data_IF_547561487316
#
_entry.id   IF_547561487316
#
_cell.length_a   1.000
_cell.length_b   1.000
_cell.length_c   1.000
_cell.angle_alpha   90.00
_cell.angle_beta   90.00
_cell.angle_gamma   90.00
#
_symmetry.space_group_name_H-M   'P 1'
#
loop_
_entity.id
_entity.type
_entity.pdbx_description
1 polymer ?
#
# COMPACT_ATOMS: atom_id res chain seq x y z
N UNK A 1 -1.06 11.86 -7.64
CA UNK A 1 -1.15 10.94 -7.38
C UNK A 1 -2.48 12.01 -6.28
N UNK A 2 -3.23 11.11 -5.85
CA UNK A 2 -4.59 11.67 -5.67
C UNK A 2 -4.29 12.82 -4.13
N UNK A 3 -5.09 13.24 -3.65
CA UNK A 3 -4.60 14.56 -2.72
C UNK A 3 -4.79 14.13 -1.18
N UNK A 4 -5.90 12.64 -1.44
CA UNK A 4 -6.11 11.65 -0.17
C UNK A 4 -4.68 11.45 0.46
N UNK A 5 -4.22 10.79 -0.40
CA UNK A 5 -2.79 10.51 -0.33
C UNK A 5 -1.94 11.11 0.05
N UNK A 6 -1.52 12.42 -0.21
CA UNK A 6 -0.69 13.44 -0.09
C UNK A 6 -1.14 13.59 1.60
N UNK A 7 -2.35 14.16 1.60
CA UNK A 7 -2.66 14.38 3.31
C UNK A 7 -2.68 14.04 4.50
N UNK A 8 -2.54 12.53 3.77
CA UNK A 8 -2.40 11.13 4.92
C UNK A 8 -0.68 10.69 4.98
N UNK A 9 0.26 11.28 4.34
CA UNK A 9 1.33 10.57 4.21
C UNK A 9 2.34 11.19 4.97
N UNK A 10 2.30 11.55 6.12
CA UNK A 10 2.53 11.10 7.24
C UNK A 10 2.19 10.45 8.22
N UNK A 11 1.23 10.15 7.79
CA UNK A 11 0.27 9.22 8.85
C UNK A 11 0.61 7.99 8.31
N UNK A 12 0.82 7.78 7.11
CA UNK A 12 1.22 6.42 6.27
C UNK A 12 2.37 5.83 6.99
N UNK A 13 3.25 6.84 6.65
CA UNK A 13 4.82 6.65 6.94
C UNK A 13 5.04 6.13 8.36
N UNK A 14 4.21 7.01 9.24
CA UNK A 14 4.39 6.47 11.21
C UNK A 14 3.88 4.66 10.79
N UNK A 15 2.54 4.83 10.33
CA UNK A 15 1.90 3.46 10.69
C UNK A 15 3.08 2.39 9.75
N UNK A 16 3.99 2.66 8.69
CA UNK A 16 4.93 1.92 8.18
C UNK A 16 6.07 1.49 8.73
N UNK A 17 6.11 2.23 10.19
CA UNK A 17 7.37 2.49 10.93
C UNK A 17 7.10 1.36 12.09
N UNK A 18 5.70 1.31 12.69
CA UNK A 18 5.37 1.11 13.07
C UNK A 18 5.29 -0.74 12.85
N UNK A 19 4.72 -0.68 12.29
CA UNK A 19 4.45 -2.07 11.36
C UNK A 19 5.51 -2.83 10.48
N UNK A 20 6.88 -2.46 10.75
CA UNK A 20 8.36 -2.99 10.30
C UNK A 20 7.77 -3.18 8.59
N UNK A 21 7.46 -2.00 8.01
CA UNK A 21 7.81 -1.93 6.65
C UNK A 21 8.84 -1.74 6.06
N UNK A 22 9.05 -2.25 5.20
CA UNK A 22 10.75 -2.38 4.65
C UNK A 22 10.37 -1.33 3.09
N UNK A 23 8.98 -1.47 2.48
CA UNK A 23 9.19 -0.42 1.52
C UNK A 23 7.71 -0.48 1.49
N UNK A 24 6.70 0.54 1.08
CA UNK A 24 5.51 1.02 0.51
C UNK A 24 5.46 1.64 -0.45
N UNK A 25 4.28 1.14 -1.49
CA UNK A 25 4.34 1.87 -2.92
C UNK A 25 3.17 1.90 -3.51
N UNK A 26 2.79 3.28 -3.92
CA UNK A 26 1.57 3.59 -4.49
C UNK A 26 1.19 2.62 -5.52
N UNK A 27 -0.31 1.88 -6.34
CA UNK A 27 -0.02 1.77 -7.63
C UNK A 27 -1.66 1.72 -7.59
N UNK A 28 -1.89 1.56 -8.81
CA UNK A 28 -3.72 1.30 -9.51
C UNK A 28 -3.96 2.86 -9.63
N UNK A 29 -5.01 2.41 -9.07
CA UNK A 29 -5.55 4.06 -9.76
C UNK A 29 -5.56 5.31 -8.74
N UNK A 30 -5.04 5.39 -7.58
CA UNK A 30 -5.11 6.12 -6.52
C UNK A 30 -3.56 6.99 -6.95
N UNK A 31 -3.06 6.79 -8.32
CA UNK A 31 -1.83 7.08 -8.83
C UNK A 31 -2.09 8.28 -9.44
N UNK A 32 -3.50 8.19 -10.00
CA UNK A 32 -4.38 9.36 -11.34
C UNK A 32 -5.63 9.81 -10.68
N UNK A 33 -5.27 11.37 -10.94
CA UNK A 33 -6.71 11.88 -9.93
C UNK A 33 -7.94 11.51 -11.20
N UNK A 34 -7.49 11.45 -12.54
CA UNK A 34 -8.57 11.18 -13.54
C UNK A 34 -9.53 9.53 -13.39
N UNK A 35 -8.42 8.77 -12.52
CA UNK A 35 -9.33 7.14 -12.41
C UNK A 35 -9.56 6.79 -11.20
N UNK A 36 -9.38 8.08 -10.43
CA UNK A 36 -9.74 7.96 -8.70
C UNK A 36 -11.19 8.54 -8.73
N UNK A 37 -11.93 7.04 -7.89
CA UNK A 37 -13.00 7.79 -7.80
C UNK A 37 -13.48 8.05 -5.96
N UNK A 38 -13.35 9.17 -5.26
CA UNK A 38 -13.10 9.40 -4.38
C UNK A 38 -14.37 8.65 -2.82
N UNK A 39 -15.49 8.21 -4.13
CA UNK A 39 -16.36 7.39 -3.03
C UNK A 39 -16.33 6.06 -3.33
N UNK A 40 -15.97 5.58 -4.59
CA UNK A 40 -16.16 4.19 -4.66
C UNK A 40 -14.54 3.60 -4.76
N UNK A 41 -13.37 4.00 -5.36
CA UNK A 41 -12.27 3.50 -5.55
C UNK A 41 -11.14 3.21 -3.99
N UNK A 42 -10.99 2.05 -3.89
CA UNK A 42 -10.05 1.23 -3.55
C UNK A 42 -8.67 2.05 -3.59
N UNK A 43 -7.70 1.29 -2.70
CA UNK A 43 -6.40 2.11 -2.35
C UNK A 43 -5.69 1.19 -2.55
N UNK A 44 -4.86 0.93 -3.63
CA UNK A 44 -3.76 -0.52 -3.75
C UNK A 44 -2.33 0.19 -3.84
N UNK A 45 -1.98 -1.06 -2.47
CA UNK A 45 -0.19 -0.62 -2.27
C UNK A 45 0.39 -1.81 -2.57
N UNK A 46 1.71 -1.74 -2.91
CA UNK A 46 2.77 -2.57 -2.99
C UNK A 46 3.22 -2.55 -1.60
N UNK A 47 3.62 -4.17 -1.01
CA UNK A 47 4.42 -3.92 0.34
C UNK A 47 5.24 -4.88 0.51
N UNK A 48 6.20 -4.42 1.06
CA UNK A 48 7.65 -5.33 1.43
C UNK A 48 7.73 -5.48 2.44
N UNK A 49 8.07 -6.08 3.77
CA UNK A 49 8.03 -5.88 5.23
C UNK A 49 9.34 -6.24 5.29
N UNK A 50 10.07 -6.03 6.32
CA UNK A 50 11.29 -6.16 6.91
C UNK A 50 11.53 -7.65 7.42
N UNK A 51 12.05 -8.52 7.52
CA UNK A 51 12.55 -9.52 7.96
C UNK A 51 11.71 -9.83 9.42
N UNK A 52 10.25 -10.83 9.35
CA UNK A 52 9.74 -10.93 10.41
C UNK A 52 9.78 -12.14 11.57
N UNK A 53 9.74 -12.05 12.81
CA UNK A 53 9.85 -13.56 13.27
C UNK A 53 8.31 -14.45 13.01
N UNK A 54 9.31 -15.88 12.96
CA UNK A 54 8.31 -16.72 12.59
C UNK A 54 6.47 -16.31 13.89
N UNK A 55 5.72 -16.68 12.45
CA UNK A 55 4.56 -16.34 13.34
C UNK A 55 3.91 -15.02 13.52
N UNK A 56 4.72 -14.25 13.32
CA UNK A 56 4.15 -12.90 13.29
C UNK A 56 3.60 -11.67 12.17
N UNK A 57 3.84 -12.56 11.04
CA UNK A 57 3.54 -12.18 9.49
C UNK A 57 2.00 -11.74 9.58
N UNK A 58 1.64 -12.57 9.97
CA UNK A 58 -0.18 -12.41 9.68
C UNK A 58 -0.65 -11.62 10.61
N UNK A 59 -0.20 -10.94 12.19
CA UNK A 59 -0.66 -10.20 13.12
C UNK A 59 -0.13 -8.46 12.24
N UNK A 60 1.27 -8.91 11.86
CA UNK A 60 2.17 -7.53 11.14
C UNK A 60 1.06 -7.03 9.67
N UNK A 61 0.98 -8.16 8.87
CA UNK A 61 -0.14 -7.69 7.67
C UNK A 61 -1.37 -7.12 8.38
N UNK A 62 -1.91 -7.98 8.90
CA UNK A 62 -3.73 -7.03 9.15
C UNK A 62 -3.32 -6.05 9.99
N UNK A 63 -2.58 -5.71 11.02
CA UNK A 63 -2.47 -4.70 11.96
C UNK A 63 -1.90 -3.65 10.79
N UNK A 64 -0.86 -3.78 9.80
CA UNK A 64 -0.93 -2.33 8.78
C UNK A 64 -2.17 -2.28 7.96
N UNK A 65 -2.84 -3.57 7.41
CA UNK A 65 -4.03 -2.93 6.66
C UNK A 65 -5.18 -2.52 7.39
N UNK A 66 -5.44 -2.72 8.82
CA UNK A 66 -6.59 -2.21 9.19
C UNK A 66 -6.29 -0.47 9.50
N UNK A 67 -4.61 -0.17 9.60
CA UNK A 67 -4.49 0.82 9.86
C UNK A 67 -4.63 1.54 9.01
N UNK A 68 -3.79 0.92 7.80
CA UNK A 68 -4.49 2.12 5.97
C UNK A 68 -5.73 2.11 6.17
N UNK A 69 -6.62 1.09 5.90
CA UNK A 69 -8.03 1.58 6.19
C UNK A 69 -8.80 2.40 7.08
N UNK A 70 -8.39 2.51 8.12
CA UNK A 70 -8.56 3.45 8.97
C UNK A 70 -8.32 4.89 8.82
N UNK A 71 -7.10 5.07 8.32
CA UNK A 71 -6.74 6.56 7.72
C UNK A 71 -7.29 7.05 6.56
N UNK A 72 -7.71 5.89 5.64
CA UNK A 72 -8.69 6.50 4.30
C UNK A 72 -10.14 5.99 4.49
N UNK A 73 -10.60 5.33 5.46
CA UNK A 73 -11.84 5.00 5.22
C UNK A 73 -12.21 4.66 4.10
N UNK A 74 -12.00 3.42 3.47
CA UNK A 74 -12.47 2.74 2.96
C UNK A 74 -11.46 1.38 2.88
N UNK A 75 -11.58 1.03 1.87
CA UNK A 75 -11.01 -0.61 1.33
C UNK A 75 -9.77 -0.26 1.29
N UNK A 76 -8.91 -0.86 1.52
CA UNK A 76 -7.17 -0.71 0.39
C UNK A 76 -6.54 -2.39 0.11
N UNK A 77 -6.07 -2.29 -0.60
CA UNK A 77 -5.50 -3.82 -0.77
C UNK A 77 -3.87 -3.60 -0.90
N UNK A 78 -3.32 -4.39 0.08
CA UNK A 78 -2.22 -4.94 0.28
C UNK A 78 -1.49 -5.98 -0.94
N UNK A 79 -0.73 -5.74 -1.69
CA UNK A 79 -0.03 -6.33 -2.06
C UNK A 79 1.33 -6.74 -2.52
N UNK A 80 1.83 -8.16 -2.28
CA UNK A 80 3.47 -8.68 -2.22
C UNK A 80 3.20 -8.72 -3.79
N UNK A 81 4.71 -8.12 -3.83
CA UNK A 81 5.09 -8.03 -5.38
C UNK A 81 5.62 -9.90 -5.19
N UNK A 82 6.27 -10.51 -4.35
CA UNK A 82 6.69 -12.03 -4.83
C UNK A 82 5.37 -12.88 -4.81
N UNK A 83 4.38 -12.57 -4.08
CA UNK A 83 3.00 -13.44 -4.46
C UNK A 83 2.31 -12.77 -5.55
N UNK A 84 2.70 -11.86 -6.68
CA UNK A 84 2.41 -11.93 -7.85
C UNK A 84 2.53 -12.80 -8.87
N UNK A 85 1.82 -13.18 -9.84
CA UNK A 85 2.35 -14.25 -10.52
C UNK A 85 2.09 -14.13 -12.27
N UNK A 86 1.08 -13.47 -12.00
CA UNK A 86 0.18 -12.52 -13.58
C UNK A 86 1.32 -12.15 -14.19
N UNK A 87 2.41 -12.33 -15.39
CA UNK A 87 3.01 -11.24 -15.46
C UNK A 87 2.41 -10.11 -16.41
N UNK A 88 1.40 -10.03 -16.91
CA UNK A 88 0.82 -8.48 -17.22
C UNK A 88 0.22 -7.86 -16.03
N UNK A 89 0.26 -8.41 -15.32
CA UNK A 89 0.21 -7.10 -13.69
C UNK A 89 1.10 -6.88 -13.40
N UNK A 90 2.20 -7.75 -13.06
CA UNK A 90 3.33 -7.25 -12.98
C UNK A 90 3.90 -6.09 -13.98
N UNK A 91 4.07 -6.56 -15.20
CA UNK A 91 3.89 -5.43 -16.26
C UNK A 91 3.61 -3.77 -15.88
N UNK A 92 2.21 -3.84 -15.99
CA UNK A 92 1.43 -3.11 -15.37
C UNK A 92 1.94 -2.29 -13.99
N UNK A 93 2.22 -2.98 -13.15
CA UNK A 93 2.50 -2.10 -11.22
C UNK A 93 4.05 -1.43 -11.93
N UNK A 94 5.13 -2.10 -12.67
CA UNK A 94 6.19 -1.81 -12.55
C UNK A 94 6.32 -0.15 -13.68
N UNK A 95 5.34 -0.63 -14.45
CA UNK A 95 5.28 0.97 -15.39
C UNK A 95 4.69 2.00 -14.53
N UNK A 96 3.71 2.05 -13.25
CA UNK A 96 3.10 2.74 -12.80
C UNK A 96 3.66 3.12 -11.23
N UNK A 97 3.91 3.06 -10.92
CA UNK A 97 4.17 3.02 -8.93
C UNK A 97 4.88 4.05 -8.44
N UNK A 98 4.38 4.45 -7.38
CA UNK A 98 5.12 5.72 -6.35
C UNK A 98 5.66 5.44 -4.79
N UNK A 99 6.74 5.85 -4.58
CA UNK A 99 6.90 5.24 -3.55
C UNK A 99 6.72 6.00 -2.74
N UNK A 100 5.98 5.56 -1.65
CA UNK A 100 5.39 6.52 -0.32
C UNK A 100 6.28 6.21 0.77
N UNK A 101 6.99 5.34 1.22
CA UNK A 101 7.80 4.63 2.48
C UNK A 101 8.64 3.72 2.12
N UNK A 102 10.53 3.95 2.46
CA UNK A 102 11.29 3.16 2.86
C UNK A 102 11.82 3.37 3.75
N UNK A 103 12.25 2.31 4.52
CA UNK A 103 13.02 2.11 5.43
C UNK A 103 14.59 2.14 5.72
#
# INVERSE_FOLDING_TARGET
MVAIIEQNLEKVQKLCQEYHVLRLELIGSALSERKFNDKKSDIDFLIEFQPLEEGKYADTYFGLLEGLESIFNRHVDLVMIKAVKNRYFLEAINKNRKLLYAA
#
